data_IF_404487510326
#
_entry.id   IF_404487510326
#
_cell.length_a   1.000
_cell.length_b   1.000
_cell.length_c   1.000
_cell.angle_alpha   90.00
_cell.angle_beta   90.00
_cell.angle_gamma   90.00
#
_symmetry.space_group_name_H-M   'P 1'
#
loop_
_entity.id
_entity.type
_entity.pdbx_description
1 polymer ?
#
# COMPACT_ATOMS: atom_id res chain seq x y z
N UNK A 1 73.39 4.92 -28.41
CA UNK A 1 73.88 5.02 -26.67
C UNK A 1 74.13 6.77 -26.67
N UNK A 2 73.79 7.41 -25.75
CA UNK A 2 72.83 7.18 -24.61
C UNK A 2 72.01 8.08 -24.11
N UNK A 3 70.67 8.39 -24.02
CA UNK A 3 69.74 8.17 -22.95
C UNK A 3 70.08 9.69 -22.35
N UNK A 4 68.74 10.29 -22.33
CA UNK A 4 68.53 11.53 -21.71
C UNK A 4 68.24 11.65 -19.58
N UNK A 5 68.37 12.71 -19.47
CA UNK A 5 68.28 12.82 -17.53
C UNK A 5 67.87 14.33 -17.61
N UNK A 6 66.25 14.44 -17.34
CA UNK A 6 65.31 15.66 -17.01
C UNK A 6 64.59 15.06 -16.80
N UNK A 7 64.22 14.69 -15.14
CA UNK A 7 63.42 13.66 -14.30
C UNK A 7 63.43 13.57 -12.59
N UNK A 8 64.20 15.04 -12.06
CA UNK A 8 64.40 15.67 -11.22
C UNK A 8 63.82 16.14 -10.20
N UNK A 9 63.36 17.55 -11.05
CA UNK A 9 62.93 19.09 -10.52
C UNK A 9 61.66 19.38 -10.16
N UNK A 10 61.01 18.53 -11.21
CA UNK A 10 59.39 18.81 -11.76
C UNK A 10 58.55 18.07 -10.77
N UNK A 11 58.78 16.97 -9.93
CA UNK A 11 58.44 15.93 -9.47
C UNK A 11 58.06 16.37 -7.98
N UNK A 12 59.44 17.47 -7.49
CA UNK A 12 59.40 17.91 -6.18
C UNK A 12 58.47 18.67 -5.66
N UNK A 13 58.57 20.01 -7.00
CA UNK A 13 57.84 21.28 -7.05
C UNK A 13 56.27 20.72 -7.07
N UNK A 14 55.86 19.61 -7.76
CA UNK A 14 54.46 19.42 -7.91
C UNK A 14 54.02 18.47 -6.23
N UNK A 15 55.04 17.66 -5.88
CA UNK A 15 54.71 17.12 -4.66
C UNK A 15 54.38 18.31 -3.28
N UNK A 16 54.92 19.02 -3.20
CA UNK A 16 55.42 20.18 -2.16
C UNK A 16 53.86 21.27 -2.45
N UNK A 17 53.50 21.50 -3.70
CA UNK A 17 51.97 21.77 -4.32
C UNK A 17 51.06 21.37 -3.55
N UNK A 18 50.91 19.83 -3.83
CA UNK A 18 50.23 18.89 -3.34
C UNK A 18 49.63 18.58 -1.62
N UNK A 19 51.23 18.76 -1.24
CA UNK A 19 50.94 18.74 0.67
C UNK A 19 50.66 20.18 0.86
N UNK A 20 50.74 21.83 0.23
CA UNK A 20 49.83 22.65 0.53
C UNK A 20 48.44 22.26 0.48
N UNK A 21 48.47 22.16 -1.34
CA UNK A 21 46.93 21.89 -1.14
C UNK A 21 45.76 21.47 -0.13
N UNK A 22 46.53 20.03 -0.25
CA UNK A 22 46.35 19.25 1.19
C UNK A 22 45.82 19.71 2.39
N UNK A 23 47.13 20.68 2.71
CA UNK A 23 46.80 21.30 4.29
C UNK A 23 45.87 22.41 4.22
N UNK A 24 45.81 22.73 3.09
CA UNK A 24 44.41 23.77 2.95
C UNK A 24 43.42 23.19 3.13
N UNK A 25 42.91 22.04 2.26
CA UNK A 25 41.58 21.76 2.41
C UNK A 25 41.53 20.79 4.05
N UNK A 26 42.71 20.23 4.42
CA UNK A 26 42.34 20.19 5.97
C UNK A 26 42.04 21.13 7.10
N UNK A 27 42.16 21.99 6.51
CA UNK A 27 42.28 23.45 7.28
C UNK A 27 40.89 24.01 7.47
N UNK A 28 40.31 24.27 6.07
CA UNK A 28 39.08 24.43 5.50
C UNK A 28 37.94 23.11 6.23
N UNK A 29 37.94 21.76 5.94
CA UNK A 29 37.55 20.95 6.76
C UNK A 29 37.49 20.90 8.10
N UNK A 30 38.12 21.51 8.93
CA UNK A 30 37.91 21.67 10.23
C UNK A 30 37.44 22.92 10.41
N UNK A 31 38.07 23.67 9.89
CA UNK A 31 36.51 25.02 9.99
C UNK A 31 35.74 25.20 9.68
N UNK A 32 35.22 24.39 8.89
CA UNK A 32 34.08 24.29 8.73
C UNK A 32 33.16 23.27 10.03
N UNK A 33 34.26 22.34 10.11
CA UNK A 33 33.21 21.38 11.45
C UNK A 33 33.24 22.16 12.65
N UNK A 34 34.65 22.90 12.68
CA UNK A 34 34.22 23.95 13.85
C UNK A 34 33.06 25.07 13.76
N UNK A 35 32.62 25.40 12.71
CA UNK A 35 31.48 26.08 12.58
C UNK A 35 30.74 25.38 12.68
N UNK A 36 30.63 24.35 12.19
CA UNK A 36 28.90 23.45 12.55
C UNK A 36 28.57 22.74 13.64
N UNK A 37 29.89 22.68 14.45
CA UNK A 37 29.54 23.05 16.46
C UNK A 37 29.27 23.57 17.12
N UNK A 38 29.57 24.96 16.45
CA UNK A 38 29.18 26.28 17.10
C UNK A 38 27.63 26.69 16.54
N UNK A 39 27.23 26.78 15.37
CA UNK A 39 26.38 26.92 14.65
C UNK A 39 25.32 25.39 15.26
N UNK A 40 24.31 25.38 15.89
CA UNK A 40 22.94 24.11 15.51
C UNK A 40 22.43 24.40 14.21
N UNK A 41 22.31 23.44 13.70
CA UNK A 41 21.64 23.46 12.33
C UNK A 41 20.35 24.04 13.35
N UNK A 42 19.94 25.03 12.16
CA UNK A 42 18.05 25.94 12.37
C UNK A 42 17.61 24.15 12.66
N UNK A 43 17.18 24.71 14.18
CA UNK A 43 15.66 23.55 14.56
C UNK A 43 14.49 24.05 13.52
N UNK A 44 14.17 22.96 12.53
CA UNK A 44 13.28 22.65 12.17
C UNK A 44 11.90 23.24 12.79
N UNK A 45 11.60 24.17 12.47
CA UNK A 45 10.15 24.82 12.75
C UNK A 45 9.35 23.80 13.38
N UNK A 46 9.01 23.68 14.36
CA UNK A 46 7.65 23.19 14.83
C UNK A 46 6.82 22.74 13.81
N UNK A 47 6.12 21.73 13.61
CA UNK A 47 5.22 22.01 12.40
C UNK A 47 3.54 22.86 13.20
N UNK A 48 2.89 23.40 12.46
CA UNK A 48 2.14 23.89 13.54
C UNK A 48 1.46 23.60 14.25
N UNK A 49 0.63 23.79 15.04
CA UNK A 49 0.36 22.64 16.29
C UNK A 49 -0.84 21.97 15.28
N UNK A 50 -0.68 21.02 15.11
CA UNK A 50 -2.36 19.73 14.44
C UNK A 50 -3.14 20.33 15.56
N UNK A 51 -4.07 20.78 15.70
CA UNK A 51 -5.04 20.37 16.40
C UNK A 51 -5.44 18.71 16.26
N UNK A 52 -4.68 18.11 17.48
CA UNK A 52 -5.19 16.83 17.50
C UNK A 52 -6.64 17.10 18.10
N UNK A 53 -7.75 16.55 17.62
CA UNK A 53 -8.88 16.68 18.02
C UNK A 53 -8.80 15.17 19.03
N UNK A 54 -9.29 15.25 19.79
CA UNK A 54 -9.27 14.42 21.11
C UNK A 54 -9.85 13.04 20.51
N UNK A 55 -8.48 12.06 20.94
CA UNK A 55 -9.21 10.72 19.89
C UNK A 55 -10.16 9.66 20.36
N UNK A 56 -11.36 10.37 21.16
CA UNK A 56 -12.55 10.46 21.51
C UNK A 56 -13.64 10.36 20.17
N UNK A 57 -13.70 11.42 19.28
CA UNK A 57 -13.80 11.07 18.33
C UNK A 57 -13.82 10.17 17.23
N UNK A 58 -12.94 9.48 17.32
CA UNK A 58 -12.48 8.63 16.38
C UNK A 58 -12.75 6.92 17.02
N UNK A 59 -12.87 6.90 18.27
CA UNK A 59 -13.10 6.14 19.07
C UNK A 59 -14.47 5.60 18.42
N UNK A 60 -14.36 4.45 17.82
CA UNK A 60 -16.00 3.98 17.33
C UNK A 60 -16.12 3.54 15.53
N UNK A 61 -15.14 4.41 15.11
CA UNK A 61 -15.25 4.28 13.63
C UNK A 61 -14.66 3.36 12.73
N UNK A 62 -15.26 2.68 11.62
CA UNK A 62 -14.22 1.51 11.28
C UNK A 62 -14.45 1.77 9.43
N UNK A 63 -13.61 1.57 8.71
CA UNK A 63 -13.69 1.58 7.46
C UNK A 63 -14.57 0.94 6.98
N UNK A 64 -15.02 -0.39 7.42
CA UNK A 64 -15.51 -0.98 6.28
C UNK A 64 -16.64 -2.31 7.72
N UNK A 65 -18.14 -2.69 7.51
CA UNK A 65 -18.38 -3.64 8.57
C UNK A 65 -19.62 -4.57 7.45
N UNK A 66 -20.08 -5.37 8.17
CA UNK A 66 -20.95 -6.22 7.86
C UNK A 66 -22.18 -4.77 7.72
N UNK A 67 -23.24 -5.39 6.28
CA UNK A 67 -24.53 -5.19 6.24
C UNK A 67 -25.31 -5.50 6.91
N UNK A 68 -25.52 -6.58 6.91
CA UNK A 68 -26.63 -7.36 7.90
C UNK A 68 -26.37 -6.56 9.20
N UNK A 69 -25.34 -5.75 9.78
CA UNK A 69 -25.49 -5.45 11.06
C UNK A 69 -26.34 -3.56 11.06
N UNK A 70 -27.25 -3.16 12.17
CA UNK A 70 -27.95 -1.92 12.17
C UNK A 70 -26.20 -0.76 12.03
N UNK A 71 -27.24 0.17 11.76
CA UNK A 71 -26.48 1.51 12.01
C UNK A 71 -26.07 1.75 13.01
N UNK A 72 -25.02 2.04 13.30
CA UNK A 72 -23.88 2.72 14.52
C UNK A 72 -23.01 1.35 14.86
N UNK A 73 -23.98 0.14 14.44
CA UNK A 73 -23.15 -1.44 15.49
C UNK A 73 -22.22 -1.62 14.43
N UNK A 74 -21.34 -1.67 14.70
CA UNK A 74 -19.91 -2.43 14.11
C UNK A 74 -19.38 -3.74 14.48
N UNK A 75 -19.90 -4.64 15.37
CA UNK A 75 -19.87 -5.83 15.68
C UNK A 75 -21.07 -6.86 16.18
N UNK A 76 -20.65 -8.02 15.16
CA UNK A 76 -21.64 -8.91 15.75
C UNK A 76 -21.48 -9.04 17.58
N UNK A 77 -22.94 -9.22 18.00
CA UNK A 77 -22.94 -9.31 19.56
C UNK A 77 -23.75 -10.48 19.99
N UNK A 78 -23.32 -11.74 19.57
CA UNK A 78 -24.13 -12.91 19.90
C UNK A 78 -23.61 -13.33 21.47
N UNK A 79 -24.88 -13.41 22.19
CA UNK A 79 -24.36 -14.26 24.06
C UNK A 79 -23.47 -15.03 23.39
N UNK A 80 -23.48 -16.34 22.62
CA UNK A 80 -22.43 -17.21 22.53
C UNK A 80 -21.17 -16.89 21.91
N UNK A 81 -20.71 -15.77 21.50
CA UNK A 81 -20.07 -14.93 20.20
C UNK A 81 -20.02 -15.53 19.16
N UNK A 82 -20.87 -16.04 18.50
CA UNK A 82 -20.91 -16.65 17.02
C UNK A 82 -21.04 -15.66 16.64
N UNK A 83 -20.32 -15.94 15.05
CA UNK A 83 -19.98 -14.94 14.24
C UNK A 83 -20.51 -15.62 12.69
N UNK A 84 -21.26 -15.16 12.35
CA UNK A 84 -21.46 -15.61 10.53
C UNK A 84 -20.44 -15.93 9.70
N UNK A 85 -19.99 -16.72 8.83
CA UNK A 85 -19.26 -16.70 7.91
C UNK A 85 -20.48 -15.89 7.03
N UNK A 86 -19.82 -14.63 6.38
CA UNK A 86 -21.11 -14.05 5.04
C UNK A 86 -19.70 -14.18 3.92
N UNK A 87 -20.94 -13.31 2.82
CA UNK A 87 -20.60 -13.06 1.48
C UNK A 87 -18.99 -11.55 1.81
N UNK A 88 -17.93 -11.69 1.15
CA UNK A 88 -17.45 -10.03 0.99
C UNK A 88 -18.12 -9.12 0.87
N UNK A 89 -18.54 -9.48 -0.24
CA UNK A 89 -19.89 -8.44 -0.54
C UNK A 89 -20.61 -7.87 0.36
N UNK A 90 -20.79 -8.49 1.66
CA UNK A 90 -21.68 -7.71 2.25
C UNK A 90 -21.21 -6.67 3.29
N UNK A 91 -19.30 -6.47 3.19
CA UNK A 91 -18.36 -5.25 4.03
C UNK A 91 -18.34 -4.42 2.53
N UNK A 92 -18.79 -4.58 1.46
CA UNK A 92 -18.80 -3.75 0.31
C UNK A 92 -18.33 -4.21 -0.95
N UNK A 93 -17.88 -3.52 -1.98
CA UNK A 93 -17.83 -3.91 -3.38
C UNK A 93 -15.69 -4.57 -3.11
N UNK A 94 -15.85 -5.68 -4.03
CA UNK A 94 -14.35 -5.74 -3.91
C UNK A 94 -14.17 -6.24 -5.17
N UNK A 95 -12.57 -6.61 -5.13
CA UNK A 95 -11.81 -7.01 -6.84
C UNK A 95 -10.36 -7.15 -6.88
N UNK A 96 -10.26 -8.24 -7.60
CA UNK A 96 -8.89 -8.85 -7.62
C UNK A 96 -8.02 -8.43 -8.63
N UNK A 97 -7.01 -8.04 -8.61
CA UNK A 97 -6.35 -7.17 -9.77
C UNK A 97 -4.70 -8.13 -10.07
N UNK A 98 -3.89 -7.70 -10.57
CA UNK A 98 -2.73 -8.47 -10.70
C UNK A 98 -1.84 -8.33 -12.14
N UNK A 99 -0.13 -8.55 -12.03
CA UNK A 99 0.48 -7.62 -12.66
C UNK A 99 0.67 -8.99 -14.15
N UNK A 100 0.38 -10.08 -13.92
CA UNK A 100 0.36 -11.26 -14.71
C UNK A 100 2.16 -11.89 -15.13
N UNK A 101 2.93 -10.51 -14.96
CA UNK A 101 4.23 -11.22 -15.25
C UNK A 101 5.03 -10.07 -14.32
N UNK A 102 6.41 -10.62 -13.72
CA UNK A 102 6.94 -9.93 -13.15
C UNK A 102 6.81 -7.86 -13.29
N UNK A 103 7.33 -7.75 -11.75
CA UNK A 103 6.71 -5.87 -11.76
C UNK A 103 8.61 -5.36 -12.82
N UNK A 104 8.30 -4.83 -13.36
CA UNK A 104 9.52 -3.97 -14.19
C UNK A 104 9.51 -2.57 -13.37
N UNK A 105 10.95 -2.20 -13.22
CA UNK A 105 11.30 -0.65 -13.32
C UNK A 105 10.38 0.62 -13.05
N UNK A 106 9.92 0.32 -14.23
CA UNK A 106 9.27 1.54 -14.86
C UNK A 106 7.60 1.60 -14.08
N UNK A 107 7.09 0.66 -13.55
CA UNK A 107 5.87 -0.08 -12.76
C UNK A 107 5.06 -0.98 -13.98
N UNK A 108 4.21 -1.64 -13.42
CA UNK A 108 3.79 -2.58 -13.91
C UNK A 108 2.21 -2.08 -13.70
N UNK A 109 1.20 -1.97 -14.96
CA UNK A 109 -0.35 -1.93 -14.71
C UNK A 109 -1.01 -3.47 -14.10
N UNK A 110 -1.38 -3.41 -13.23
CA UNK A 110 -2.52 -4.09 -12.53
C UNK A 110 -3.98 -4.39 -13.91
N UNK A 111 -4.18 -5.48 -14.02
CA UNK A 111 -4.86 -6.02 -14.72
C UNK A 111 -5.95 -6.89 -14.09
N UNK A 112 -7.53 -6.64 -14.67
CA UNK A 112 -8.83 -6.97 -13.90
C UNK A 112 -8.64 -8.86 -13.98
N UNK A 113 -8.92 -9.40 -13.07
CA UNK A 113 -9.10 -10.62 -12.58
C UNK A 113 -10.55 -11.13 -12.71
N UNK A 114 -11.01 -10.78 -11.37
CA UNK A 114 -12.12 -10.88 -11.14
C UNK A 114 -12.87 -10.00 -9.74
N UNK A 115 -14.35 -9.74 -9.56
CA UNK A 115 -14.76 -9.32 -8.57
C UNK A 115 -16.23 -9.28 -8.17
N UNK A 116 -16.77 -8.51 -7.52
CA UNK A 116 -18.17 -8.45 -7.09
C UNK A 116 -18.74 -7.38 -7.69
N UNK A 117 -18.46 -6.83 -8.72
CA UNK A 117 -18.84 -5.50 -9.42
C UNK A 117 -18.24 -5.72 -10.91
N UNK A 118 -18.67 -5.05 -11.55
CA UNK A 118 -17.70 -4.68 -13.75
C UNK A 118 -16.59 -3.84 -13.14
N UNK A 119 -15.78 -4.17 -13.94
CA UNK A 119 -14.61 -3.61 -14.65
C UNK A 119 -14.81 -1.96 -14.62
N UNK A 120 -15.31 -1.90 -15.03
CA UNK A 120 -16.04 -0.24 -15.88
C UNK A 120 -16.74 0.05 -14.21
N UNK A 121 -17.10 -0.28 -13.39
CA UNK A 121 -17.90 0.18 -12.07
C UNK A 121 -16.64 0.48 -11.30
N UNK A 122 -15.64 -0.85 -10.96
CA UNK A 122 -14.46 -0.36 -10.71
C UNK A 122 -13.73 0.52 -11.02
N UNK A 123 -13.23 1.02 -12.14
CA UNK A 123 -13.21 1.98 -12.41
C UNK A 123 -13.31 2.98 -12.57
N UNK A 124 -14.53 3.75 -12.26
CA UNK A 124 -15.29 4.52 -11.88
C UNK A 124 -14.99 4.54 -10.47
N UNK A 125 -15.22 4.27 -9.60
CA UNK A 125 -15.20 4.16 -7.93
C UNK A 125 -13.72 4.69 -8.16
N UNK A 126 -12.90 3.63 -8.72
CA UNK A 126 -11.37 4.38 -8.63
C UNK A 126 -11.06 5.84 -9.48
N UNK A 127 -11.66 6.22 -10.18
CA UNK A 127 -11.74 7.29 -10.87
C UNK A 127 -10.31 7.09 -12.21
N UNK A 128 -9.69 6.05 -12.16
CA UNK A 128 -8.48 5.76 -12.68
C UNK A 128 -8.26 4.70 -13.00
N UNK A 129 -6.69 4.25 -13.07
CA UNK A 129 -5.87 2.98 -13.55
C UNK A 129 -5.28 2.65 -12.48
N UNK A 130 -4.93 1.61 -11.84
CA UNK A 130 -3.95 1.10 -11.34
C UNK A 130 -2.59 0.06 -11.68
N UNK A 131 -1.22 1.02 -11.06
CA UNK A 131 -0.10 0.02 -11.55
C UNK A 131 0.93 -0.14 -10.48
N UNK A 132 1.51 -0.51 -10.43
CA UNK A 132 2.52 -0.93 -8.84
C UNK A 132 4.10 -0.96 -9.27
N UNK A 133 4.78 -0.24 -8.87
CA UNK A 133 6.09 -0.52 -8.81
C UNK A 133 6.50 -1.68 -7.51
N UNK A 134 7.59 -2.66 -7.66
CA UNK A 134 7.90 -3.58 -6.65
C UNK A 134 9.48 -4.03 -6.71
N UNK A 135 10.38 -4.43 -6.44
CA UNK A 135 11.52 -5.19 -6.21
C UNK A 135 11.55 -6.09 -7.81
N UNK A 136 12.72 -6.44 -8.38
CA UNK A 136 12.55 -7.11 -9.47
C UNK A 136 12.00 -8.61 -9.42
N UNK A 137 11.72 -8.95 -10.49
CA UNK A 137 11.17 -10.41 -10.23
C UNK A 137 10.11 -10.83 -9.36
N UNK A 138 9.40 -9.98 -9.07
CA UNK A 138 7.59 -10.15 -7.92
C UNK A 138 6.93 -9.85 -8.74
N UNK A 139 5.57 -10.73 -9.15
CA UNK A 139 4.33 -10.91 -8.97
C UNK A 139 3.56 -10.00 -8.06
N UNK A 140 3.11 -9.46 -8.24
CA UNK A 140 2.07 -9.34 -7.26
C UNK A 140 0.50 -9.03 -8.07
N UNK A 141 -0.47 -9.77 -7.02
CA UNK A 141 -1.87 -9.51 -6.97
C UNK A 141 -2.31 -9.13 -5.71
N UNK A 142 -3.76 -8.04 -6.02
CA UNK A 142 -4.08 -7.09 -4.73
C UNK A 142 -5.36 -7.74 -5.02
N UNK A 143 -5.93 -8.06 -3.59
CA UNK A 143 -7.44 -7.86 -2.86
C UNK A 143 -7.70 -6.19 -3.14
N UNK A 144 -8.65 -5.99 -3.24
CA UNK A 144 -9.19 -4.36 -3.08
C UNK A 144 -10.59 -5.17 -2.57
N UNK A 145 -11.15 -4.37 -1.36
CA UNK A 145 -12.44 -3.90 -1.07
C UNK A 145 -12.92 -2.37 -0.39
N UNK A 146 -13.90 -2.12 -1.26
CA UNK A 146 -14.28 -0.53 -1.53
C UNK A 146 -15.49 -0.71 -0.33
N UNK A 147 -15.64 0.00 0.18
CA UNK A 147 -16.87 0.30 1.26
C UNK A 147 -18.23 0.76 0.64
N UNK A 148 -19.27 -0.13 1.11
CA UNK A 148 -20.21 0.58 0.50
C UNK A 148 -20.64 1.93 0.84
N UNK A 149 -20.94 3.01 -0.49
CA UNK A 149 -21.22 4.23 -0.15
C UNK A 149 -22.54 3.95 -1.05
N UNK A 150 -23.58 3.41 -0.77
CA UNK A 150 -24.78 3.39 -0.84
C UNK A 150 -25.64 3.94 0.25
N UNK A 151 -25.29 3.74 1.51
CA UNK A 151 -26.20 3.76 2.49
C UNK A 151 -25.26 4.26 3.66
N UNK A 152 -25.24 5.82 4.23
CA UNK A 152 -24.67 6.52 5.15
C UNK A 152 -25.12 5.58 6.71
N UNK A 153 -23.91 4.99 7.28
CA UNK A 153 -23.45 4.04 8.51
C UNK A 153 -23.01 5.14 9.25
N UNK A 154 -23.07 5.31 10.27
CA UNK A 154 -22.46 6.35 11.68
C UNK A 154 -21.59 5.96 11.84
N UNK A 155 -21.16 4.38 11.82
CA UNK A 155 -20.02 3.78 11.98
C UNK A 155 -19.09 3.79 11.41
N UNK A 156 -19.35 4.14 10.08
CA UNK A 156 -18.06 4.43 9.05
C UNK A 156 -17.13 5.75 9.37
N UNK A 157 -16.25 5.06 9.14
CA UNK A 157 -15.08 6.95 8.96
C UNK A 157 -15.52 7.59 8.21
N UNK A 158 -15.85 8.96 8.34
CA UNK A 158 -15.83 10.09 7.44
C UNK A 158 -14.54 10.62 6.89
N UNK A 159 -14.67 10.92 5.28
CA UNK A 159 -13.85 11.68 4.77
C UNK A 159 -12.15 12.51 5.62
N UNK A 160 -13.31 13.05 6.27
CA UNK A 160 -12.72 14.41 7.05
C UNK A 160 -11.58 13.43 7.74
N UNK A 161 -11.89 12.39 8.58
CA UNK A 161 -11.32 11.41 9.60
C UNK A 161 -10.05 11.10 9.52
N UNK A 162 -10.33 10.74 8.10
CA UNK A 162 -8.87 10.08 6.94
C UNK A 162 -7.73 10.60 7.58
N UNK A 163 -7.56 12.14 7.80
CA UNK A 163 -6.30 12.89 7.60
C UNK A 163 -5.82 13.34 8.85
N UNK A 164 -6.85 12.26 9.97
CA UNK A 164 -6.08 12.12 11.52
C UNK A 164 -5.70 11.19 11.55
N UNK A 165 -6.09 10.43 10.50
CA UNK A 165 -5.22 8.42 11.00
C UNK A 165 -4.05 8.31 10.33
N UNK A 166 -3.16 7.78 11.21
CA UNK A 166 -2.17 6.52 11.31
C UNK A 166 -2.07 5.09 10.70
N UNK A 167 -3.29 4.88 12.09
CA UNK A 167 -4.05 3.44 11.38
C UNK A 167 -5.34 3.46 11.54
N UNK A 168 -5.88 2.71 11.20
CA UNK A 168 -7.43 2.90 10.83
C UNK A 168 -7.95 1.29 11.06
N UNK A 169 -9.14 1.65 11.78
CA UNK A 169 -10.19 -0.01 12.36
C UNK A 169 -11.01 -0.55 11.35
N UNK A 170 -10.65 -1.80 10.68
CA UNK A 170 -11.64 -2.40 9.34
C UNK A 170 -12.36 -3.35 10.15
N UNK A 171 -13.55 -4.04 10.11
CA UNK A 171 -14.18 -5.22 10.41
C UNK A 171 -13.90 -6.79 9.23
N UNK A 172 -13.07 -6.28 8.41
CA UNK A 172 -12.89 -7.50 7.47
C UNK A 172 -11.47 -7.02 6.97
N UNK A 173 -10.59 -8.11 7.08
CA UNK A 173 -9.20 -8.45 5.98
C UNK A 173 -9.30 -9.26 4.92
N UNK A 174 -8.44 -9.21 3.57
CA UNK A 174 -8.12 -9.82 2.88
C UNK A 174 -7.21 -10.42 2.60
N UNK A 175 -7.41 -11.50 2.06
CA UNK A 175 -6.03 -11.94 1.06
C UNK A 175 -6.47 -12.91 0.15
N UNK A 176 -5.32 -13.05 -1.05
CA UNK A 176 -5.56 -13.50 -1.98
C UNK A 176 -4.49 -15.09 -2.17
N UNK A 177 -5.00 -15.90 -2.37
CA UNK A 177 -4.28 -17.37 -2.49
C UNK A 177 -4.83 -17.79 -3.69
N UNK A 178 -3.53 -18.46 -4.43
CA UNK A 178 -3.50 -19.62 -5.25
C UNK A 178 -4.24 -20.66 -5.41
N UNK A 179 -5.02 -21.57 -5.72
CA UNK A 179 -5.43 -22.85 -5.75
C UNK A 179 -4.53 -23.52 -6.61
N UNK A 180 -4.34 -24.95 -6.10
CA UNK A 180 -4.01 -25.68 -6.09
C UNK A 180 -4.56 -26.57 -7.97
N UNK A 181 -5.91 -25.76 -8.32
CA UNK A 181 -6.28 -25.63 -9.83
C UNK A 181 -6.02 -24.85 -10.62
N UNK A 182 -5.25 -23.89 -10.30
CA UNK A 182 -4.69 -22.59 -11.19
C UNK A 182 -5.46 -21.57 -11.02
N UNK A 183 -6.73 -21.45 -10.40
CA UNK A 183 -7.54 -20.49 -9.98
C UNK A 183 -6.61 -19.39 -8.99
N UNK A 184 -7.64 -18.21 -8.77
CA UNK A 184 -7.41 -17.67 -7.81
C UNK A 184 -8.94 -17.44 -6.50
N UNK A 185 -8.40 -17.54 -5.51
CA UNK A 185 -9.45 -17.64 -4.20
C UNK A 185 -9.20 -16.54 -3.46
N UNK A 186 -10.21 -15.34 -3.32
CA UNK A 186 -10.16 -14.18 -2.50
C UNK A 186 -10.88 -14.91 -1.33
N UNK A 187 -10.29 -14.50 0.12
CA UNK A 187 -10.74 -14.54 1.52
C UNK A 187 -11.02 -13.31 2.60
N UNK A 188 -11.68 -13.20 3.47
CA UNK A 188 -11.63 -12.57 4.30
C UNK A 188 -11.32 -12.96 5.58
N UNK A 189 -10.59 -12.45 6.54
CA UNK A 189 -11.29 -13.02 8.33
C UNK A 189 -12.43 -11.88 8.31
N UNK A 190 -12.79 -12.21 9.46
CA UNK A 190 -13.37 -11.07 10.12
C UNK A 190 -12.74 -10.75 11.57
N UNK A 191 -12.81 -9.95 11.68
CA UNK A 191 -11.91 -8.67 12.42
C UNK A 191 -12.40 -8.69 13.88
N UNK A 192 -13.44 -8.56 13.74
CA UNK A 192 -13.97 -7.64 14.86
C UNK A 192 -13.49 -8.17 16.48
N UNK A 193 -14.08 -10.08 16.71
CA UNK A 193 -13.46 -10.61 17.56
C UNK A 193 -12.04 -10.63 17.99
N UNK A 194 -10.96 -10.37 17.30
CA UNK A 194 -10.07 -10.47 17.71
C UNK A 194 -8.89 -9.04 17.42
N UNK A 195 -8.30 -8.20 18.18
CA UNK A 195 -8.04 -6.90 18.26
C UNK A 195 -6.92 -6.85 17.56
N UNK A 196 -6.16 -7.72 17.86
CA UNK A 196 -4.53 -7.38 16.89
C UNK A 196 -4.89 -7.94 15.16
N UNK A 197 -5.98 -7.62 14.85
CA UNK A 197 -6.41 -8.36 13.52
C UNK A 197 -7.18 -6.62 13.11
N UNK A 198 -7.75 -6.07 13.98
CA UNK A 198 -8.66 -4.71 13.67
C UNK A 198 -7.61 -3.75 13.11
N UNK A 199 -6.71 -3.19 13.25
CA UNK A 199 -5.90 -2.32 12.97
C UNK A 199 -4.82 -2.53 11.85
N UNK A 200 -5.29 -1.61 10.59
CA UNK A 200 -4.37 -1.48 9.31
C UNK A 200 -4.39 -0.34 9.42
N UNK A 201 -2.37 0.47 8.81
CA UNK A 201 -1.52 1.25 7.98
C UNK A 201 -3.07 2.08 7.39
N UNK A 202 -3.33 3.70 7.46
CA UNK A 202 -3.96 4.39 6.60
C UNK A 202 -2.85 5.34 6.44
N UNK A 203 -2.95 5.37 4.95
CA UNK A 203 -1.80 5.48 4.09
C UNK A 203 -1.99 7.20 2.95
N UNK A 204 -1.71 8.02 3.10
CA UNK A 204 -2.26 9.42 1.81
C UNK A 204 -1.50 8.98 0.81
N UNK A 205 -2.50 8.99 -0.32
CA UNK A 205 -1.92 8.74 -1.73
C UNK A 205 -1.25 9.75 -1.65
N UNK A 206 -0.21 10.30 -2.57
CA UNK A 206 0.86 11.66 -2.56
C UNK A 206 0.75 11.91 -4.05
N UNK A 207 0.56 13.47 -4.56
CA UNK A 207 1.08 13.30 -5.59
C UNK A 207 2.55 13.57 -5.97
N UNK A 208 2.21 12.69 -7.41
CA UNK A 208 3.90 12.63 -8.10
C UNK A 208 3.60 13.19 -9.03
N UNK A 209 3.57 14.09 -10.06
CA UNK A 209 3.92 14.83 -11.44
C UNK A 209 1.89 14.33 -11.49
N UNK A 210 2.11 13.21 -12.51
CA UNK A 210 0.03 13.28 -12.94
C UNK A 210 -0.61 12.40 -12.69
N UNK A 211 0.59 11.54 -11.26
CA UNK A 211 -0.11 10.13 -10.93
C UNK A 211 -0.51 10.67 -9.32
N UNK A 212 -0.67 9.42 -8.34
CA UNK A 212 -1.27 9.56 -6.91
C UNK A 212 -0.28 7.97 -6.33
N UNK A 213 0.60 8.30 -5.97
CA UNK A 213 1.77 7.20 -5.24
C UNK A 213 1.21 7.04 -4.01
N UNK A 214 0.50 5.79 -3.35
CA UNK A 214 0.62 5.10 -2.17
C UNK A 214 1.78 4.52 -1.89
N UNK A 215 3.25 4.74 -1.26
CA UNK A 215 4.12 3.74 -0.89
C UNK A 215 4.09 2.87 0.66
N UNK A 216 3.29 1.47 -0.05
CA UNK A 216 3.21 -0.05 0.40
C UNK A 216 3.82 -0.55 1.38
N UNK A 217 5.75 0.22 1.42
CA UNK A 217 6.61 -0.51 2.00
C UNK A 217 7.17 -2.11 1.14
N UNK A 218 8.05 -2.28 1.91
CA UNK A 218 8.99 -3.27 1.15
C UNK A 218 9.50 -3.17 -0.02
N UNK A 219 9.83 -1.54 -0.67
CA UNK A 219 9.94 -1.00 -1.92
C UNK A 219 8.17 -1.40 -3.23
N UNK A 220 8.01 -1.85 -2.52
CA UNK A 220 6.20 -1.98 -3.10
C UNK A 220 5.74 -0.42 -2.84
N UNK A 221 4.94 0.16 -3.99
CA UNK A 221 4.15 0.91 -4.57
C UNK A 221 3.04 0.57 -5.43
N UNK A 222 1.41 1.45 -5.08
CA UNK A 222 0.39 1.24 -5.60
C UNK A 222 0.46 2.64 -6.31
N UNK A 223 0.11 2.73 -7.77
CA UNK A 223 0.46 4.19 -8.27
C UNK A 223 -1.26 4.36 -9.30
N UNK A 224 -1.44 5.16 -8.54
CA UNK A 224 -2.75 5.71 -9.67
C UNK A 224 -2.71 6.50 -10.55
N UNK A 225 -2.83 6.39 -11.86
CA UNK A 225 -3.19 6.84 -12.83
C UNK A 225 -4.48 7.65 -13.19
N UNK A 226 -5.28 8.86 -12.62
CA UNK A 226 -6.27 8.98 -12.81
C UNK A 226 -6.68 9.90 -14.33
N UNK A 227 -8.26 9.42 -14.61
CA UNK A 227 -8.82 9.43 -16.03
C UNK A 227 -9.11 10.73 -15.85
N UNK A 228 -8.39 11.60 -17.35
CA UNK A 228 -8.65 12.77 -17.43
C UNK A 228 -9.99 12.70 -17.98
N UNK A 229 -11.28 12.14 -18.65
CA UNK A 229 -12.24 11.50 -19.06
C UNK A 229 -12.74 10.94 -18.51
N UNK A 230 -13.99 10.73 -17.31
CA UNK A 230 -14.49 9.87 -17.18
C UNK A 230 -15.64 9.00 -18.17
N UNK A 231 -15.78 9.65 -18.93
CA UNK A 231 -16.76 9.12 -20.43
C UNK A 231 -15.82 7.96 -21.27
N UNK A 232 -14.66 9.01 -21.47
CA UNK A 232 -13.44 7.64 -22.10
C UNK A 232 -12.55 7.55 -21.21
N UNK A 233 -13.02 6.53 -20.46
CA UNK A 233 -12.73 5.57 -19.51
C UNK A 233 -11.29 4.92 -19.71
N UNK A 234 -10.12 5.16 -19.46
CA UNK A 234 -9.04 4.24 -19.57
C UNK A 234 -9.24 2.91 -19.20
N UNK A 235 -9.85 2.06 -19.52
CA UNK A 235 -10.31 0.70 -18.53
C UNK A 235 -9.16 -0.08 -18.03
N UNK A 236 -9.63 -0.23 -17.14
CA UNK A 236 -8.35 -1.67 -16.68
C UNK A 236 -8.18 -2.91 -17.35
N UNK A 237 -7.00 -3.45 -17.69
CA UNK A 237 -7.01 -4.11 -18.71
C UNK A 237 -7.50 -5.82 -18.20
N UNK A 238 -8.06 -6.79 -18.99
CA UNK A 238 -8.32 -7.72 -18.13
C UNK A 238 -6.98 -8.47 -18.21
N UNK A 239 -6.60 -9.16 -17.23
CA UNK A 239 -5.89 -10.49 -17.14
C UNK A 239 -5.99 -11.91 -17.41
N UNK A 240 -5.25 -12.14 -18.92
CA UNK A 240 -4.79 -13.39 -19.46
C UNK A 240 -4.58 -14.52 -18.91
N UNK A 241 -5.09 -15.64 -18.64
CA UNK A 241 -4.88 -16.63 -17.97
C UNK A 241 -4.81 -16.83 -16.57
N UNK A 242 -6.10 -16.05 -15.97
CA UNK A 242 -5.80 -16.23 -14.58
C UNK A 242 -7.50 -16.06 -14.41
N UNK A 243 -8.12 -16.81 -13.24
CA UNK A 243 -9.68 -17.01 -12.97
C UNK A 243 -9.87 -16.86 -11.55
N UNK A 244 -10.86 -15.88 -11.04
CA UNK A 244 -11.33 -15.53 -9.64
C UNK A 244 -12.18 -16.65 -9.54
N UNK A 245 -12.47 -17.47 -8.11
CA UNK A 245 -13.52 -18.48 -7.61
C UNK A 245 -14.47 -17.40 -7.91
N UNK A 246 -15.86 -18.02 -8.17
CA UNK A 246 -16.87 -17.37 -7.89
C UNK A 246 -17.84 -16.54 -6.63
N UNK A 247 -16.85 -17.02 -5.66
CA UNK A 247 -17.38 -15.99 -4.29
C UNK A 247 -16.20 -16.01 -3.28
N UNK A 248 -15.62 -14.77 -2.84
CA UNK A 248 -14.96 -14.40 -1.85
C UNK A 248 -16.19 -14.55 -0.49
N UNK A 249 -15.28 -14.96 0.19
CA UNK A 249 -15.98 -15.42 1.75
C UNK A 249 -15.41 -14.65 2.81
N UNK A 250 -15.77 -14.60 4.18
CA UNK A 250 -15.00 -13.53 5.10
C UNK A 250 -15.92 -15.01 6.49
N UNK A 251 -14.65 -15.01 6.38
CA UNK A 251 -14.78 -16.31 7.67
C UNK A 251 -14.52 -15.84 9.40
N UNK A 252 -14.64 -16.03 10.17
CA UNK A 252 -14.70 -16.04 11.67
C UNK A 252 -13.05 -16.59 12.21
N UNK A 253 -13.09 -15.81 13.29
CA UNK A 253 -11.40 -16.27 13.41
C UNK A 253 -11.14 -17.41 14.40
N UNK A 254 -11.84 -18.71 13.76
CA UNK A 254 -11.85 -19.97 14.49
C UNK A 254 -11.06 -21.32 14.00
N UNK A 255 -10.93 -21.64 14.23
CA UNK A 255 -9.90 -23.26 13.93
C UNK A 255 -11.12 -23.64 12.45
N UNK A 256 -12.37 -24.18 13.16
CA UNK A 256 -12.56 -24.54 11.78
C UNK A 256 -12.40 -23.54 10.65
N UNK A 257 -12.14 -22.32 10.55
CA UNK A 257 -12.13 -21.48 9.21
C UNK A 257 -10.74 -21.76 8.89
N UNK A 258 -9.58 -22.24 9.21
CA UNK A 258 -8.42 -22.86 9.20
C UNK A 258 -7.88 -24.14 8.36
N UNK A 259 -9.13 -24.53 8.93
CA UNK A 259 -9.44 -26.22 8.35
C UNK A 259 -10.18 -25.81 6.72
N UNK A 260 -11.15 -24.53 6.39
CA UNK A 260 -11.92 -25.08 5.87
C UNK A 260 -10.63 -24.23 4.35
N UNK A 261 -10.21 -22.90 4.57
CA UNK A 261 -8.57 -22.41 3.98
C UNK A 261 -7.89 -23.59 3.74
N UNK A 262 -7.52 -23.92 4.40
CA UNK A 262 -6.55 -24.83 4.29
C UNK A 262 -4.82 -24.53 4.15
N UNK A 263 -4.45 -23.85 5.40
CA UNK A 263 -3.06 -23.27 5.54
C UNK A 263 -3.69 -21.55 5.24
N UNK A 264 -4.06 -21.33 5.73
CA UNK A 264 -4.42 -19.27 5.64
C UNK A 264 -3.29 -18.84 5.95
N UNK A 265 -3.23 -17.79 5.39
CA UNK A 265 -2.45 -16.28 6.06
C UNK A 265 -3.35 -15.78 7.02
N UNK A 266 -2.63 -15.14 8.18
CA UNK A 266 -3.43 -14.38 8.72
C UNK A 266 -3.33 -12.95 8.89
N UNK A 267 -4.42 -12.19 9.21
CA UNK A 267 -4.47 -10.57 9.03
C UNK A 267 -2.68 -10.23 9.51
N UNK A 268 -2.55 -10.39 10.95
CA UNK A 268 -1.08 -9.85 11.32
C UNK A 268 0.12 -9.99 10.59
N UNK A 269 0.14 -11.02 9.19
CA UNK A 269 1.54 -10.87 8.11
C UNK A 269 0.64 -10.29 6.66
N UNK A 270 -0.52 -9.43 6.84
CA UNK A 270 -0.52 -9.53 5.34
C UNK A 270 0.09 -7.85 5.04
N UNK A 271 0.12 -7.69 4.01
CA UNK A 271 1.33 -6.48 3.47
C UNK A 271 -0.65 -5.64 3.09
N UNK A 272 -0.85 -4.84 3.95
CA UNK A 272 -2.44 -4.21 3.66
C UNK A 272 -2.32 -2.88 4.24
N UNK A 273 -3.53 -2.59 3.61
CA UNK A 273 -3.55 -0.97 4.02
C UNK A 273 -5.21 -0.38 3.85
N UNK A 274 -5.06 0.61 4.78
CA UNK A 274 -6.47 1.46 3.83
C UNK A 274 -5.63 2.69 3.20
N UNK A 275 -5.70 3.01 1.67
CA UNK A 275 -5.72 4.31 0.69
C UNK A 275 -6.95 5.60 1.05
N UNK A 276 -6.23 6.47 1.23
CA UNK A 276 -7.11 7.91 1.19
C UNK A 276 -6.59 8.78 0.01
N UNK A 277 -7.22 9.79 -0.52
CA UNK A 277 -6.85 10.75 -1.28
C UNK A 277 -6.97 11.66 -1.49
N UNK A 278 -6.14 12.47 -0.61
CA UNK A 278 -6.08 14.07 -0.40
C UNK A 278 -6.83 14.93 -1.10
N UNK A 279 -6.32 14.61 -2.50
CA UNK A 279 -5.76 15.71 -3.42
C UNK A 279 -7.14 15.61 -4.61
N UNK A 280 -7.43 14.03 -4.62
CA UNK A 280 -8.75 14.23 -4.66
C UNK A 280 -9.68 13.48 -4.15
N UNK A 281 -10.90 14.27 -3.86
CA UNK A 281 -11.52 13.99 -2.44
C UNK A 281 -13.27 13.43 -3.09
N UNK A 282 -13.20 13.14 -4.62
CA UNK A 282 -14.26 12.81 -5.20
C UNK A 282 -13.56 11.23 -5.25
N UNK A 283 -13.04 10.48 -5.04
CA UNK A 283 -12.32 9.41 -4.92
C UNK A 283 -12.46 8.92 -3.53
N UNK A 284 -13.32 7.74 -3.51
CA UNK A 284 -13.60 7.43 -2.01
C UNK A 284 -11.92 6.47 -1.64
N UNK A 285 -11.91 6.41 0.33
CA UNK A 285 -10.46 5.59 0.61
C UNK A 285 -11.16 4.46 -0.13
N UNK A 286 -9.92 3.76 0.10
CA UNK A 286 -9.97 2.01 -0.42
C UNK A 286 -9.33 1.23 0.78
N UNK A 287 -9.47 -0.05 0.84
CA UNK A 287 -8.72 -0.64 1.26
C UNK A 287 -7.92 -1.88 0.67
N UNK A 288 -6.83 -2.16 0.32
CA UNK A 288 -5.96 -2.84 -0.44
C UNK A 288 -5.23 -3.96 0.09
N UNK A 289 -4.95 -5.39 0.23
CA UNK A 289 -4.18 -6.11 0.38
C UNK A 289 -3.17 -6.93 -0.65
N UNK A 290 -1.93 -6.65 -0.51
CA UNK A 290 -0.78 -7.43 -2.24
C UNK A 290 -0.91 -8.89 -1.12
N UNK A 291 -0.70 -9.86 -2.41
CA UNK A 291 -0.29 -11.26 -2.09
C UNK A 291 1.14 -10.88 -3.10
N UNK A 292 2.31 -10.96 -2.26
CA UNK A 292 3.80 -10.56 -2.90
C UNK A 292 3.85 -12.40 -3.69
N UNK A 293 4.68 -12.48 -4.80
CA UNK A 293 5.34 -13.87 -5.39
C UNK A 293 6.53 -13.26 -5.97
N UNK A 294 7.64 -14.11 -5.47
CA UNK A 294 8.25 -14.17 -6.67
C UNK A 294 8.59 -14.74 -7.79
N UNK A 295 8.75 -14.24 -9.01
CA UNK A 295 8.50 -15.63 -9.99
C UNK A 295 10.15 -16.24 -10.07
N UNK A 296 9.51 -17.39 -10.96
CA UNK A 296 10.56 -18.24 -10.74
C UNK A 296 11.55 -17.43 -12.19
N UNK A 297 13.13 -17.45 -11.85
CA UNK A 297 13.99 -17.13 -13.16
C UNK A 297 13.57 -18.01 -13.85
N UNK A 298 13.56 -17.86 -15.12
CA UNK A 298 12.73 -18.45 -16.25
C UNK A 298 14.75 -19.16 -16.16
N UNK A 299 14.99 -20.24 -16.11
CA UNK A 299 15.80 -21.04 -16.64
C UNK A 299 15.47 -21.05 -18.25
N UNK A 300 16.02 -20.47 -18.77
CA UNK A 300 16.23 -20.64 -20.22
C UNK A 300 17.04 -21.71 -20.45
N UNK A 301 15.93 -22.17 -20.94
CA UNK A 301 16.29 -23.76 -21.57
C UNK A 301 16.44 -23.35 -23.30
#
# INVERSE_FOLDING_TARGET
MAEGNWTGHHRKVSYERALNEKTRLDALLREKRDRQLVEPPPRPEPPPPTKKMPSTLLRGCVFTKSCALPDGIMNFSNPNGFVPTELLSQYGAYAVLGTGKAVTAAGTVLKWIGGSVSVMELTKRLGGTLSTLAPPNVKIIVGLVLPNTTSPDSALYRPEQYALLTEGVTRVRVSVKHQPDGTLSLYGFYTGTKREWQSVPVIAAQVSGEQLVAAMGNGIEVIWTPSVDLNVVLRIPALEGASLQPAAWVYPPTEQADRILVNPVHPPDYLDAIIWFPSQPTIAPIYLSLSVRLSELGVAM
#
